data_IF_107694670317
#
_entry.id   IF_107694670317
#
_cell.length_a   1.000
_cell.length_b   1.000
_cell.length_c   1.000
_cell.angle_alpha   90.00
_cell.angle_beta   90.00
_cell.angle_gamma   90.00
#
_symmetry.space_group_name_H-M   'P 1'
#
loop_
_entity.id
_entity.type
_entity.pdbx_description
1 polymer ?
#
# COMPACT_ATOMS: atom_id res chain seq x y z
N UNK A 1 -9.74 4.72 -0.42
CA UNK A 1 -7.84 4.59 -0.54
C UNK A 1 -7.45 5.96 -1.91
N UNK A 2 -7.78 6.05 -2.54
CA UNK A 2 -6.98 6.89 -3.78
C UNK A 2 -6.65 7.85 -3.23
N UNK A 3 -7.47 8.11 -2.12
CA UNK A 3 -6.94 9.74 -1.85
C UNK A 3 -5.88 9.72 -0.56
N UNK A 4 -6.25 8.41 0.13
CA UNK A 4 -5.04 8.27 1.55
C UNK A 4 -4.08 7.95 0.74
N UNK A 5 -3.71 7.06 -0.47
CA UNK A 5 -2.31 6.89 -1.26
C UNK A 5 -1.93 8.46 -1.53
N UNK A 6 -2.73 9.10 -2.27
CA UNK A 6 -2.30 10.71 -2.79
C UNK A 6 -1.68 11.12 -1.72
N UNK A 7 -2.00 11.62 -0.52
CA UNK A 7 -1.99 12.31 0.41
C UNK A 7 -0.24 11.86 0.49
N UNK A 8 -0.19 10.80 0.29
CA UNK A 8 1.17 10.06 0.59
C UNK A 8 2.52 9.65 -0.01
N UNK A 9 1.85 10.71 -1.26
CA UNK A 9 2.55 10.93 -2.43
C UNK A 9 2.56 9.43 -3.20
N UNK A 10 2.33 8.83 -2.95
CA UNK A 10 1.57 7.10 -3.98
C UNK A 10 0.98 7.30 -4.63
N UNK A 11 1.06 6.18 -5.67
CA UNK A 11 -0.20 5.83 -6.16
C UNK A 11 -1.15 4.26 -6.01
N UNK A 12 -2.38 4.45 -6.08
CA UNK A 12 -2.69 3.10 -5.73
C UNK A 12 -2.22 2.01 -6.51
N UNK A 13 -2.25 1.83 -7.51
CA UNK A 13 -1.73 0.63 -8.59
C UNK A 13 -0.58 -0.02 -7.80
N UNK A 14 0.25 0.79 -7.65
CA UNK A 14 1.98 0.27 -7.20
C UNK A 14 1.90 -0.35 -5.43
N UNK A 15 0.56 0.40 -5.03
CA UNK A 15 0.17 0.19 -3.65
C UNK A 15 -0.06 -1.26 -3.60
N UNK A 16 -1.47 -1.57 -4.15
CA UNK A 16 -1.47 -2.89 -4.51
C UNK A 16 -0.69 -3.67 -5.13
N UNK A 17 -0.09 -3.45 -5.99
CA UNK A 17 0.91 -4.28 -6.30
C UNK A 17 1.62 -4.64 -5.12
N UNK A 18 2.35 -3.68 -5.03
CA UNK A 18 3.00 -4.07 -3.61
C UNK A 18 2.34 -4.80 -2.52
N UNK A 19 1.20 -4.57 -1.89
CA UNK A 19 0.97 -5.21 -1.02
C UNK A 19 0.57 -6.86 -1.68
N UNK A 20 0.29 -7.20 -2.78
CA UNK A 20 -0.01 -8.59 -3.24
C UNK A 20 1.45 -9.45 -2.97
N UNK A 21 2.52 -8.50 -3.47
CA UNK A 21 3.39 -8.86 -3.26
C UNK A 21 4.88 -9.27 -1.87
N UNK A 22 3.97 -8.51 -1.03
CA UNK A 22 3.94 -9.03 -0.01
C UNK A 22 3.20 -10.06 0.74
N UNK A 23 2.28 -10.23 0.11
CA UNK A 23 1.19 -11.86 0.47
C UNK A 23 0.06 -11.32 1.32
N UNK A 24 0.30 -9.91 1.15
CA UNK A 24 -0.98 -9.26 1.66
C UNK A 24 -2.38 -9.65 1.15
N UNK A 25 -2.90 -10.25 1.76
CA UNK A 25 -4.03 -10.81 1.33
C UNK A 25 -5.33 -9.57 1.97
N UNK A 26 -5.56 -7.86 1.98
CA UNK A 26 -6.68 -7.62 2.70
C UNK A 26 -7.55 -6.89 1.84
N UNK A 27 -8.62 -6.67 2.03
CA UNK A 27 -9.94 -6.66 1.02
C UNK A 27 -9.70 -4.74 1.46
N UNK A 28 -10.19 -4.36 0.50
CA UNK A 28 -10.67 -3.32 -0.25
C UNK A 28 -11.04 -2.50 0.60
N UNK A 29 -12.35 -3.30 1.09
CA UNK A 29 -12.97 -2.26 2.23
C UNK A 29 -12.66 -1.82 3.30
N UNK A 30 -12.04 -3.04 3.71
CA UNK A 30 -11.32 -2.91 5.57
C UNK A 30 -10.10 -2.11 4.95
N UNK A 31 -9.14 -2.29 3.67
CA UNK A 31 -8.10 -0.98 4.03
C UNK A 31 -7.88 0.14 3.49
N UNK A 32 -9.37 0.77 3.14
CA UNK A 32 -10.33 1.90 2.92
C UNK A 32 -10.57 2.48 4.81
N UNK A 33 -11.10 2.00 5.01
CA UNK A 33 -11.63 1.69 6.58
C UNK A 33 -10.17 1.84 7.12
N UNK A 34 -9.40 1.36 7.55
CA UNK A 34 -8.13 1.22 8.03
C UNK A 34 -7.46 2.66 7.61
N UNK A 35 -7.48 3.22 6.47
CA UNK A 35 -7.11 4.33 6.21
C UNK A 35 -8.00 5.79 6.69
N UNK A 36 -8.57 5.69 7.39
CA UNK A 36 -9.64 6.89 7.79
C UNK A 36 -9.63 6.07 9.76
N UNK A 37 -9.86 5.07 10.09
CA UNK A 37 -9.45 4.94 11.73
C UNK A 37 -8.07 5.02 12.14
N UNK A 38 -7.31 3.96 10.94
CA UNK A 38 -5.84 4.73 11.31
C UNK A 38 -5.02 4.53 10.62
N UNK A 39 -4.46 6.00 10.31
CA UNK A 39 -3.71 6.23 9.48
C UNK A 39 -2.14 5.57 9.51
N UNK A 40 -1.94 6.06 10.72
CA UNK A 40 -0.37 5.41 11.52
C UNK A 40 0.07 4.09 11.36
N UNK A 41 -1.26 3.28 10.83
CA UNK A 41 -0.92 1.31 10.43
C UNK A 41 -1.30 1.27 8.72
N UNK A 42 -2.19 2.55 8.20
CA UNK A 42 -1.59 2.82 6.41
C UNK A 42 -0.63 2.94 6.22
N UNK A 43 0.04 3.83 6.58
CA UNK A 43 1.49 4.42 6.66
C UNK A 43 2.70 3.68 6.52
N UNK A 44 2.46 2.77 7.77
CA UNK A 44 3.38 1.48 7.73
C UNK A 44 2.69 0.63 6.14
N UNK A 45 1.59 -0.14 6.31
CA UNK A 45 1.50 -0.93 5.02
C UNK A 45 1.89 0.18 3.74
N UNK A 46 2.00 1.30 3.42
CA UNK A 46 2.28 1.69 2.56
C UNK A 46 4.03 1.82 1.89
N UNK A 47 4.89 1.65 3.41
CA UNK A 47 6.19 1.77 3.56
C UNK A 47 6.72 -0.06 2.83
N UNK A 48 5.61 -0.60 3.86
CA UNK A 48 5.93 -2.26 3.35
C UNK A 48 5.62 -2.38 1.96
N UNK A 49 4.56 -1.88 1.32
CA UNK A 49 4.10 -1.88 -0.05
C UNK A 49 5.53 -0.87 -1.18
N UNK A 50 5.89 -0.13 -0.30
CA UNK A 50 6.58 0.57 -1.08
C UNK A 50 8.61 -0.69 -1.23
N UNK A 51 8.47 -0.74 -0.32
CA UNK A 51 10.20 -1.90 -0.20
C UNK A 51 9.42 -3.47 -1.05
N UNK A 52 8.35 -4.17 -1.07
CA UNK A 52 7.97 -5.19 -2.21
C UNK A 52 7.78 -4.60 -3.48
N UNK A 53 7.72 -3.47 -3.20
CA UNK A 53 7.60 -2.86 -5.37
C UNK A 53 9.13 -2.61 -5.68
N UNK A 54 10.08 -2.39 -4.88
CA UNK A 54 11.09 -1.75 -5.23
C UNK A 54 12.28 -3.22 -5.52
N UNK A 55 11.82 -4.07 -4.73
CA UNK A 55 12.88 -5.43 -4.78
C UNK A 55 12.66 -6.02 -5.83
N UNK A 56 11.34 -5.74 -7.24
CA UNK A 56 11.18 -5.96 -8.14
C UNK A 56 11.93 -5.41 -9.65
N UNK A 57 12.19 -4.22 -8.95
CA UNK A 57 12.51 -2.89 -9.50
C UNK A 57 14.57 -3.29 -10.01
N UNK A 58 14.83 -4.04 -9.13
CA UNK A 58 16.10 -4.86 -9.65
C UNK A 58 16.06 -6.14 -10.15
N UNK A 59 15.18 -6.49 -10.28
CA UNK A 59 15.23 -7.94 -10.78
C UNK A 59 14.57 -8.23 -12.23
N UNK A 60 14.67 -7.25 -13.28
CA UNK A 60 14.29 -7.00 -14.66
C UNK A 60 15.51 -6.29 -15.23
#
# INVERSE_FOLDING_TARGET
>A
MTAACRMRDYRYSLFVGGLQRAGVLLNRKMLSELAIQDPTTFDVLVDMAKKHLAAKARAA
#
